data_IF_879548816541
#
_entry.id   IF_879548816541
#
_cell.length_a   1.000
_cell.length_b   1.000
_cell.length_c   1.000
_cell.angle_alpha   90.00
_cell.angle_beta   90.00
_cell.angle_gamma   90.00
#
_symmetry.space_group_name_H-M   'P 1'
#
loop_
_entity.id
_entity.type
_entity.pdbx_description
1 polymer ?
#
# COMPACT_ATOMS: atom_id res chain seq x y z
N UNK A 1 14.44 -7.20 3.52
CA UNK A 1 12.88 -6.98 2.65
C UNK A 1 12.47 -5.59 3.34
N UNK A 2 12.48 -4.27 2.23
CA UNK A 2 11.60 -3.02 1.41
C UNK A 2 10.02 -3.16 2.36
N UNK A 3 8.84 -3.95 1.59
CA UNK A 3 8.04 -3.95 2.01
C UNK A 3 7.69 -4.81 3.04
N UNK A 4 6.81 -4.27 3.87
CA UNK A 4 6.12 -4.87 5.24
C UNK A 4 4.68 -5.44 4.98
N UNK A 5 4.72 -6.88 5.85
CA UNK A 5 3.28 -7.54 6.12
C UNK A 5 2.46 -6.58 6.90
N UNK A 6 1.14 -5.95 6.04
CA UNK A 6 0.70 -5.38 7.01
C UNK A 6 -0.50 -6.43 7.59
N UNK A 7 -1.16 -6.38 8.83
CA UNK A 7 -1.68 -7.09 9.21
C UNK A 7 -2.77 -6.38 10.17
N UNK A 8 -3.55 -6.73 10.76
CA UNK A 8 -5.06 -6.17 12.31
C UNK A 8 -3.78 -5.78 13.65
N UNK A 9 -2.86 -6.59 13.43
CA UNK A 9 -2.06 -6.71 14.49
C UNK A 9 -0.90 -5.32 14.59
N UNK A 10 -0.47 -5.11 13.34
CA UNK A 10 0.56 -4.13 13.55
C UNK A 10 0.03 -2.92 12.80
N UNK A 11 -1.24 -2.99 12.03
CA UNK A 11 -1.85 -1.80 11.02
C UNK A 11 -1.28 -0.25 12.04
N UNK A 12 -1.80 -0.26 13.23
CA UNK A 12 -2.10 0.56 13.82
C UNK A 12 -0.52 1.62 14.31
N UNK A 13 0.42 0.70 14.83
CA UNK A 13 1.65 0.83 14.74
C UNK A 13 2.62 1.46 13.75
N UNK A 14 2.52 0.46 12.49
CA UNK A 14 3.22 0.65 11.62
C UNK A 14 2.74 1.83 10.40
N UNK A 15 1.23 1.93 9.72
CA UNK A 15 0.64 2.85 8.95
C UNK A 15 0.14 4.13 10.02
N UNK A 16 -0.83 3.98 11.14
CA UNK A 16 -1.46 5.12 11.49
C UNK A 16 -0.14 6.06 12.31
N UNK A 17 0.31 5.16 13.55
CA UNK A 17 1.33 5.90 13.80
C UNK A 17 2.84 6.11 13.23
N UNK A 18 3.06 6.15 12.17
CA UNK A 18 4.40 6.19 11.00
C UNK A 18 4.70 8.04 11.03
N UNK A 19 5.88 7.76 10.83
CA UNK A 19 6.48 9.03 11.03
C UNK A 19 6.89 9.58 9.06
N UNK A 20 6.55 8.41 8.72
CA UNK A 20 6.40 8.56 7.05
C UNK A 20 5.31 8.32 6.74
N UNK A 21 5.36 8.76 5.18
CA UNK A 21 4.31 8.28 4.32
C UNK A 21 4.51 6.72 4.26
N UNK A 22 3.29 6.44 3.90
CA UNK A 22 2.89 5.11 3.98
C UNK A 22 2.03 4.75 2.35
N UNK A 23 2.91 3.93 1.98
CA UNK A 23 2.00 2.95 0.46
C UNK A 23 1.41 1.73 0.73
N UNK A 24 -0.11 1.85 0.94
CA UNK A 24 -0.37 0.44 1.26
C UNK A 24 -1.13 -0.32 -0.33
N UNK A 25 -0.83 -1.77 -0.26
CA UNK A 25 -1.54 -2.51 -1.49
C UNK A 25 -2.29 -3.55 -0.92
N UNK A 26 -3.55 -3.48 -1.12
CA UNK A 26 -4.87 -4.73 -0.88
C UNK A 26 -4.75 -5.22 -2.12
N UNK A 27 -3.98 -6.58 -1.74
CA UNK A 27 -3.72 -7.61 -2.84
C UNK A 27 -4.57 -8.74 -2.37
N UNK A 28 -4.18 -9.90 -3.71
CA UNK A 28 -4.54 -11.14 -2.94
C UNK A 28 -3.67 -12.21 -4.19
N UNK A 29 -3.38 -13.19 -3.53
CA UNK A 29 -2.58 -14.03 -4.22
C UNK A 29 -2.76 -14.81 -5.53
N UNK A 30 -4.23 -15.06 -5.87
CA UNK A 30 -4.73 -15.17 -6.80
C UNK A 30 -5.13 -14.01 -8.23
N UNK A 31 -4.83 -12.71 -8.11
CA UNK A 31 -5.16 -11.49 -8.65
C UNK A 31 -3.91 -11.15 -9.57
N UNK A 32 -4.26 -11.65 -10.63
CA UNK A 32 -3.16 -11.37 -12.22
C UNK A 32 -2.70 -9.80 -11.84
N UNK A 33 -3.57 -8.47 -11.86
CA UNK A 33 -3.02 -7.32 -12.09
C UNK A 33 -2.28 -6.95 -10.61
N UNK A 34 -2.28 -7.64 -9.30
CA UNK A 34 -1.44 -7.71 -8.69
C UNK A 34 -0.51 -8.20 -8.81
N UNK A 35 0.08 -9.39 -9.25
CA UNK A 35 1.35 -10.12 -9.21
C UNK A 35 1.96 -9.10 -10.45
N UNK A 36 1.23 -8.29 -10.90
CA UNK A 36 2.34 -7.38 -12.57
C UNK A 36 2.43 -6.19 -11.44
N UNK A 37 1.74 -5.78 -10.29
CA UNK A 37 1.91 -4.74 -9.70
C UNK A 37 3.71 -4.76 -8.59
N UNK A 38 3.46 -6.13 -7.71
CA UNK A 38 4.50 -6.71 -7.34
C UNK A 38 5.69 -5.95 -7.51
N UNK A 39 6.22 -6.37 -8.26
CA UNK A 39 7.82 -5.36 -9.18
C UNK A 39 7.81 -4.06 -8.60
N UNK A 40 6.70 -3.60 -9.29
CA UNK A 40 6.53 -1.98 -9.46
C UNK A 40 6.45 -1.88 -8.13
N UNK A 41 5.86 -2.52 -7.11
CA UNK A 41 6.08 -1.59 -5.55
C UNK A 41 7.29 -2.22 -4.99
N UNK A 42 8.12 -3.23 -5.52
CA UNK A 42 9.46 -3.52 -4.80
C UNK A 42 10.27 -2.60 -5.01
N UNK A 43 10.24 -2.10 -6.27
CA UNK A 43 11.28 -0.87 -6.77
C UNK A 43 11.13 0.13 -5.90
N UNK A 44 9.94 0.86 -6.14
CA UNK A 44 9.25 2.19 -5.42
C UNK A 44 10.05 1.91 -3.80
N UNK A 45 9.67 0.61 -3.19
CA UNK A 45 9.97 0.63 -1.80
C UNK A 45 11.49 0.62 -1.37
N UNK A 46 12.44 -0.47 -2.51
CA UNK A 46 13.63 -0.05 -2.59
C UNK A 46 14.23 1.32 -2.59
N UNK A 47 13.54 2.24 -3.68
CA UNK A 47 13.87 3.82 -4.11
C UNK A 47 14.11 4.76 -3.02
N UNK A 48 12.97 4.08 -2.00
CA UNK A 48 12.34 4.97 -1.00
C UNK A 48 12.76 4.66 0.34
N UNK A 49 13.88 3.81 0.31
CA UNK A 49 13.73 3.56 1.99
C UNK A 49 14.40 4.04 2.16
N UNK A 50 13.64 4.11 4.13
CA UNK A 50 13.84 5.45 4.86
C UNK A 50 13.66 6.83 4.69
N UNK A 51 12.24 6.97 3.67
CA UNK A 51 11.56 7.60 3.45
C UNK A 51 10.09 7.57 2.97
N UNK A 52 9.91 6.82 2.90
CA UNK A 52 8.38 5.88 2.75
C UNK A 52 8.26 4.21 3.10
N UNK A 53 7.31 3.97 3.81
CA UNK A 53 6.84 2.79 3.65
C UNK A 53 6.21 2.17 2.85
N UNK A 54 6.21 1.05 2.19
CA UNK A 54 5.61 0.25 1.39
C UNK A 54 4.89 -1.07 2.29
N UNK A 55 3.70 -1.12 2.64
CA UNK A 55 2.83 -2.23 2.98
C UNK A 55 1.66 -2.92 2.29
N UNK A 56 2.03 -4.12 2.80
CA UNK A 56 1.07 -4.96 1.59
C UNK A 56 -0.14 -5.66 2.87
N UNK A 57 -0.98 -5.90 2.52
CA UNK A 57 -2.31 -6.24 3.02
C UNK A 57 -2.52 -7.44 2.24
N UNK A 58 -2.99 -8.94 2.57
CA UNK A 58 -3.54 -9.78 1.51
C UNK A 58 -4.74 -9.79 2.23
N UNK A 59 -5.38 -9.36 1.22
CA UNK A 59 -7.33 -9.07 1.96
C UNK A 59 -8.25 -10.29 2.14
N UNK A 60 -7.25 -11.61 1.40
CA UNK A 60 -7.87 -12.67 1.87
C UNK A 60 -7.87 -13.22 3.55
N UNK A 61 -6.24 -12.80 3.89
CA UNK A 61 -5.82 -13.03 5.62
C UNK A 61 -6.33 -11.70 6.46
N UNK A 62 -7.01 -10.70 6.04
CA UNK A 62 -7.25 -9.53 6.70
C UNK A 62 -8.38 -8.83 6.33
N UNK A 63 -9.53 -9.96 6.01
CA UNK A 63 -10.94 -9.20 5.42
C UNK A 63 -11.25 -8.18 6.46
N UNK A 64 -11.47 -7.87 7.78
CA UNK A 64 -11.69 -6.60 8.69
C UNK A 64 -10.84 -5.51 7.87
N UNK A 65 -9.55 -5.74 7.85
CA UNK A 65 -9.25 -4.48 7.16
C UNK A 65 -9.53 -3.84 5.81
N UNK A 66 -9.55 -5.19 5.11
CA UNK A 66 -10.21 -4.53 3.54
C UNK A 66 -11.52 -4.14 3.85
N UNK A 67 -12.58 -4.72 4.66
CA UNK A 67 -13.81 -4.25 5.34
C UNK A 67 -13.33 -2.80 5.84
N UNK A 68 -12.48 -2.37 6.19
CA UNK A 68 -12.67 -1.46 6.79
C UNK A 68 -12.75 -0.22 5.92
N UNK A 69 -11.51 -0.48 5.17
CA UNK A 69 -11.51 0.37 3.10
C UNK A 69 -12.15 0.33 2.53
N UNK A 70 -12.94 -0.39 2.66
CA UNK A 70 -14.26 -0.74 1.52
C UNK A 70 -13.52 -1.29 0.62
N UNK A 71 -12.80 -2.22 0.50
CA UNK A 71 -12.10 -2.58 -1.07
C UNK A 71 -12.56 -3.63 -1.77
N UNK A 72 -13.19 -2.88 -2.99
CA UNK A 72 -13.91 -3.90 -3.76
C UNK A 72 -13.64 -4.26 -4.59
N UNK A 73 -12.42 -3.90 -5.14
CA UNK A 73 -11.60 -4.12 -6.60
C UNK A 73 -10.46 -4.22 -5.95
N UNK A 74 -9.16 -5.17 -6.76
CA UNK A 74 -7.51 -5.16 -6.31
C UNK A 74 -7.19 -5.48 -7.39
N UNK A 75 -5.85 -4.87 -7.66
CA UNK A 75 -4.64 -4.00 -6.59
C UNK A 75 -5.85 -2.96 -6.12
N UNK A 76 -5.62 -2.36 -4.84
CA UNK A 76 -6.26 -1.07 -4.39
C UNK A 76 -5.17 -0.21 -3.64
N UNK A 77 -4.32 0.83 -4.18
CA UNK A 77 -3.38 1.60 -3.12
C UNK A 77 -4.09 2.44 -2.19
N UNK A 78 -3.59 2.77 -1.31
CA UNK A 78 -3.91 3.93 -0.62
C UNK A 78 -2.82 4.72 0.31
N UNK A 79 -2.58 5.78 -0.17
CA UNK A 79 -1.27 6.07 0.68
C UNK A 79 -1.80 7.77 2.06
N UNK A 80 -1.35 6.86 2.87
CA UNK A 80 -1.49 7.45 4.15
C UNK A 80 -0.10 8.54 4.33
N UNK A 81 -0.88 9.76 5.25
CA UNK A 81 0.44 10.46 5.61
C UNK A 81 -0.45 11.01 7.50
N UNK A 82 0.57 10.93 8.03
CA UNK A 82 0.02 11.68 9.57
C UNK A 82 -1.06 11.24 9.84
N UNK A 83 -1.27 9.49 9.44
CA UNK A 83 -2.09 8.78 9.86
C UNK A 83 -3.43 8.61 9.21
N UNK A 84 -3.75 9.72 8.08
CA UNK A 84 -4.93 9.59 7.66
C UNK A 84 -4.70 9.45 6.26
N UNK A 85 -5.56 8.77 5.30
CA UNK A 85 -5.28 8.06 3.75
C UNK A 85 -5.66 9.61 2.95
N UNK A 86 -4.61 9.90 2.36
CA UNK A 86 -4.68 10.97 1.51
C UNK A 86 -5.08 10.96 -0.07
N UNK A 87 -4.63 9.73 -0.43
CA UNK A 87 -4.70 9.14 -2.12
C UNK A 87 -5.06 8.06 -2.34
N UNK A 88 -5.76 7.41 -3.11
CA UNK A 88 -6.38 6.37 -3.13
C UNK A 88 -6.43 5.96 -5.08
N UNK A 89 -5.85 4.63 -5.35
CA UNK A 89 -6.27 4.17 -6.86
C UNK A 89 -6.45 2.76 -6.64
N UNK A 90 -7.28 3.03 -7.85
CA UNK A 90 -7.68 1.27 -7.94
C UNK A 90 -7.71 0.48 -9.32
N UNK A 91 -7.11 -0.48 -9.22
CA UNK A 91 -6.41 -1.29 -10.61
C UNK A 91 -4.88 -1.20 -10.44
N UNK A 92 -4.18 -1.93 -11.62
CA UNK A 92 -2.85 -1.51 -11.88
C UNK A 92 -2.14 -0.02 -12.52
N UNK A 93 -1.32 0.72 -12.24
CA UNK A 93 -0.84 1.79 -12.72
C UNK A 93 1.08 1.25 -12.75
N UNK A 94 1.53 2.01 -13.81
CA UNK A 94 2.73 2.38 -14.06
C UNK A 94 3.06 3.11 -12.99
N UNK A 95 4.41 2.93 -12.82
CA UNK A 95 5.34 3.28 -11.67
C UNK A 95 5.76 4.42 -11.52
N UNK A 96 5.34 5.27 -12.85
CA UNK A 96 5.26 6.98 -12.64
C UNK A 96 4.38 7.00 -12.35
N UNK A 97 3.14 6.81 -12.57
CA UNK A 97 1.95 7.28 -11.92
C UNK A 97 1.86 6.99 -10.38
N UNK A 98 2.29 6.36 -9.81
CA UNK A 98 2.19 5.49 -8.36
C UNK A 98 3.36 6.56 -7.87
N UNK A 99 4.50 6.83 -8.31
CA UNK A 99 5.38 7.72 -7.63
C UNK A 99 4.71 9.25 -7.43
N UNK A 100 4.17 9.32 -8.56
CA UNK A 100 3.32 11.22 -8.41
C UNK A 100 2.50 10.85 -7.44
N UNK A 101 1.84 9.89 -7.17
CA UNK A 101 0.72 10.01 -6.27
C UNK A 101 1.84 9.59 -4.72
N UNK A 102 2.51 9.42 -4.92
CA UNK A 102 3.36 9.24 -3.46
C UNK A 102 3.96 10.81 -3.37
N UNK A 103 4.33 11.23 -4.18
CA UNK A 103 5.08 12.40 -4.23
C UNK A 103 4.34 13.46 -4.07
N UNK A 104 3.11 13.51 -4.24
CA UNK A 104 1.64 14.61 -3.74
C UNK A 104 1.23 14.66 -2.81
N UNK A 105 1.49 13.35 -2.40
CA UNK A 105 1.11 13.28 -0.28
C UNK A 105 2.31 13.21 0.57
N UNK A 106 3.59 13.88 0.08
CA UNK A 106 4.89 14.51 0.91
C UNK A 106 4.54 15.55 1.75
#
# INVERSE_FOLDING_TARGET
MAELKITAANFENEVLYSDKPVLLDFYADWCGPCKMLAPVLHEIAEENAGTLKVGKINVDEQMELAMRFQVSSIPMLVVFKDGKAVAKSVGYRPKSEIAAMVEGAR
#
